data_IF_541812397841
#
_entry.id   IF_541812397841
#
_cell.length_a   1.000
_cell.length_b   1.000
_cell.length_c   1.000
_cell.angle_alpha   90.00
_cell.angle_beta   90.00
_cell.angle_gamma   90.00
#
_symmetry.space_group_name_H-M   'P 1'
#
loop_
_entity.id
_entity.type
_entity.pdbx_description
1 polymer ?
#
# COMPACT_ATOMS: atom_id res chain seq x y z
N UNK A 1 -11.32 19.15 -47.21
CA UNK A 1 -9.92 19.36 -46.07
C UNK A 1 -10.78 19.56 -44.77
N UNK A 2 -11.41 20.59 -44.51
CA UNK A 2 -12.03 20.67 -43.38
C UNK A 2 -12.05 19.51 -42.29
N UNK A 3 -13.25 18.74 -43.02
CA UNK A 3 -13.61 17.89 -42.25
C UNK A 3 -13.14 16.86 -41.32
N UNK A 4 -11.62 16.77 -42.03
CA UNK A 4 -10.72 15.60 -41.60
C UNK A 4 -9.82 16.33 -40.31
N UNK A 5 -10.03 17.33 -40.44
CA UNK A 5 -9.12 17.96 -39.56
C UNK A 5 -10.14 17.85 -37.90
N UNK A 6 -11.50 18.26 -38.73
CA UNK A 6 -12.57 18.29 -37.36
C UNK A 6 -12.49 16.67 -36.76
N UNK A 7 -12.22 15.81 -37.68
CA UNK A 7 -12.53 14.67 -37.38
C UNK A 7 -10.85 13.84 -36.09
N UNK A 8 -9.78 14.58 -36.70
CA UNK A 8 -8.57 14.33 -36.19
C UNK A 8 -9.08 15.05 -34.74
N UNK A 9 -9.02 16.40 -34.42
CA UNK A 9 -9.75 16.99 -33.19
C UNK A 9 -10.23 16.18 -32.20
N UNK A 10 -11.01 15.83 -32.78
CA UNK A 10 -12.55 15.45 -31.74
C UNK A 10 -11.49 13.76 -31.01
N UNK A 11 -10.83 13.21 -32.33
CA UNK A 11 -10.33 12.09 -31.96
C UNK A 11 -9.23 11.74 -31.19
N UNK A 12 -8.72 13.02 -31.33
CA UNK A 12 -7.26 13.64 -30.22
C UNK A 12 -7.54 14.07 -28.96
N UNK A 13 -9.03 14.67 -28.77
CA UNK A 13 -9.88 15.22 -27.53
C UNK A 13 -10.62 14.22 -26.86
N UNK A 14 -10.66 13.25 -26.99
CA UNK A 14 -11.50 11.77 -26.73
C UNK A 14 -10.28 10.89 -26.58
N UNK A 15 -9.05 10.45 -27.36
CA UNK A 15 -8.04 9.92 -26.81
C UNK A 15 -7.71 10.62 -25.94
N UNK A 16 -6.93 11.66 -25.23
CA UNK A 16 -7.24 12.69 -23.99
C UNK A 16 -8.00 12.27 -22.59
N UNK A 17 -8.97 12.09 -23.35
CA UNK A 17 -10.19 12.16 -22.29
C UNK A 17 -10.10 10.53 -21.29
N UNK A 18 -9.93 9.87 -23.06
CA UNK A 18 -9.95 8.26 -22.42
C UNK A 18 -8.90 7.93 -21.51
N UNK A 19 -7.51 8.79 -21.67
CA UNK A 19 -6.25 8.19 -21.00
C UNK A 19 -6.23 8.98 -19.42
N UNK A 20 -7.04 10.39 -19.17
CA UNK A 20 -6.89 10.77 -18.06
C UNK A 20 -8.03 10.56 -17.23
N UNK A 21 -9.16 9.64 -17.71
CA UNK A 21 -10.28 9.26 -16.82
C UNK A 21 -10.24 7.91 -17.16
N UNK A 22 -9.81 6.57 -17.38
CA UNK A 22 -9.75 5.34 -17.52
C UNK A 22 -8.62 4.82 -16.36
N UNK A 23 -7.40 5.76 -17.20
CA UNK A 23 -5.92 5.43 -16.50
C UNK A 23 -6.09 5.16 -15.45
N UNK A 24 -6.52 6.52 -14.43
CA UNK A 24 -6.62 7.06 -13.17
C UNK A 24 -7.91 5.87 -12.40
N UNK A 25 -8.89 5.60 -13.13
CA UNK A 25 -10.07 5.09 -12.48
C UNK A 25 -9.46 3.17 -12.45
N UNK A 26 -8.83 3.04 -13.57
CA UNK A 26 -8.35 1.94 -13.22
C UNK A 26 -7.24 1.73 -12.18
N UNK A 27 -6.22 2.29 -12.24
CA UNK A 27 -5.08 2.16 -10.93
C UNK A 27 -6.33 2.51 -9.66
N UNK A 28 -6.90 3.34 -9.71
CA UNK A 28 -7.90 4.03 -8.10
C UNK A 28 -8.43 2.18 -7.87
N UNK A 29 -8.80 2.01 -8.98
CA UNK A 29 -9.79 0.19 -8.71
C UNK A 29 -8.69 -0.95 -8.43
N UNK A 30 -7.67 -0.88 -9.14
CA UNK A 30 -6.56 -1.70 -8.81
C UNK A 30 -5.76 -1.41 -7.35
N UNK A 31 -5.57 -0.56 -6.96
CA UNK A 31 -4.98 0.18 -5.73
C UNK A 31 -6.18 -0.19 -4.49
N UNK A 32 -7.42 -0.25 -4.47
CA UNK A 32 -8.07 -0.47 -3.94
C UNK A 32 -8.09 -2.02 -3.29
N UNK A 33 -7.96 -3.12 -4.46
CA UNK A 33 -7.15 -3.80 -3.79
C UNK A 33 -5.78 -4.31 -3.61
N UNK A 34 -5.32 -3.11 -3.25
CA UNK A 34 -3.62 -3.79 -2.29
C UNK A 34 -4.64 -3.78 -0.72
N UNK A 35 -4.72 -5.03 -0.54
CA UNK A 35 -4.90 -5.14 0.81
C UNK A 35 -4.15 -4.68 1.68
N UNK A 36 -4.92 -3.63 2.33
CA UNK A 36 -3.88 -2.95 3.34
C UNK A 36 -3.06 -4.00 4.29
N UNK A 37 -2.38 -3.61 4.09
CA UNK A 37 -1.39 -5.18 5.26
C UNK A 37 -1.42 -4.85 6.90
N UNK A 38 -2.65 -4.11 7.27
CA UNK A 38 -2.95 -4.27 8.81
C UNK A 38 -3.99 -5.44 9.00
N UNK A 39 -2.71 -6.24 8.99
CA UNK A 39 -3.51 -8.04 10.09
C UNK A 39 -2.53 -8.95 10.06
N UNK A 40 -2.75 -9.72 10.62
CA UNK A 40 -1.65 -11.06 11.34
C UNK A 40 -1.32 -11.63 10.29
N UNK A 41 -2.08 -11.62 8.97
CA UNK A 41 -0.67 -12.62 7.99
C UNK A 41 0.01 -11.47 7.22
N UNK A 42 0.12 -10.53 7.00
CA UNK A 42 1.08 -9.52 6.70
C UNK A 42 2.18 -9.12 7.55
N UNK A 43 1.96 -9.60 8.83
CA UNK A 43 2.99 -9.22 9.81
C UNK A 43 4.11 -10.73 9.54
N UNK A 44 3.70 -12.35 9.12
CA UNK A 44 4.08 -13.32 9.12
C UNK A 44 5.27 -13.13 7.91
N UNK A 45 6.82 -13.46 9.03
CA UNK A 45 7.78 -12.81 8.29
C UNK A 45 8.46 -11.74 7.50
N UNK A 46 7.43 -10.61 8.53
CA UNK A 46 8.14 -9.52 8.57
C UNK A 46 8.90 -8.91 9.59
N UNK A 47 10.27 -8.24 9.65
CA UNK A 47 11.18 -8.13 10.73
C UNK A 47 11.10 -6.74 11.38
N UNK A 48 10.97 -6.84 12.31
CA UNK A 48 10.29 -5.81 13.33
C UNK A 48 10.95 -5.39 14.65
N UNK A 49 11.05 -4.01 14.94
CA UNK A 49 12.25 -3.25 16.23
C UNK A 49 11.07 -3.49 17.71
N UNK A 50 11.78 -4.10 18.55
CA UNK A 50 11.49 -4.22 20.04
C UNK A 50 11.41 -2.79 20.21
N UNK A 51 10.32 -1.68 20.50
CA UNK A 51 10.21 -1.11 21.44
C UNK A 51 10.42 -0.97 22.95
N UNK A 52 9.23 -2.05 23.28
CA UNK A 52 8.99 -2.28 24.81
C UNK A 52 9.22 -3.38 24.89
N UNK A 53 10.16 -4.05 26.13
CA UNK A 53 9.92 -5.71 26.51
C UNK A 53 9.78 -5.85 27.86
N UNK A 54 9.08 -7.11 28.46
CA UNK A 54 8.87 -7.06 29.96
C UNK A 54 8.89 -8.47 30.57
N UNK A 55 9.97 -9.30 30.31
CA UNK A 55 9.74 -10.61 30.61
C UNK A 55 9.15 -11.52 29.44
N UNK A 56 7.95 -11.92 29.01
CA UNK A 56 7.27 -12.45 28.21
C UNK A 56 6.79 -12.16 27.37
N UNK A 57 6.59 -11.15 27.76
CA UNK A 57 5.57 -9.82 26.60
C UNK A 57 5.99 -8.53 26.54
N UNK A 58 6.08 -7.87 25.21
CA UNK A 58 5.90 -6.45 24.88
C UNK A 58 5.54 -6.16 23.78
N UNK A 59 6.14 -5.22 22.85
CA UNK A 59 5.52 -4.48 22.03
C UNK A 59 6.93 -4.38 20.60
N UNK A 60 6.29 -4.52 19.54
CA UNK A 60 7.51 -4.38 18.77
C UNK A 60 6.48 -3.49 17.74
N UNK A 61 7.64 -2.95 17.06
CA UNK A 61 7.17 -1.83 16.06
C UNK A 61 7.64 -2.56 14.29
N UNK A 62 6.50 -2.85 13.66
CA UNK A 62 6.83 -3.44 12.27
C UNK A 62 6.15 -2.32 11.21
N UNK A 63 6.93 -2.28 10.57
CA UNK A 63 6.67 -0.96 9.31
C UNK A 63 5.56 -0.08 9.81
N UNK A 64 5.65 0.57 10.94
CA UNK A 64 5.56 1.64 11.64
C UNK A 64 4.18 1.62 12.86
N UNK A 65 3.59 0.03 12.41
CA UNK A 65 3.06 -0.33 13.34
C UNK A 65 2.90 -0.78 14.62
N UNK A 66 2.69 -0.48 15.63
CA UNK A 66 2.68 -1.18 17.01
C UNK A 66 1.88 -2.22 17.33
N UNK A 67 3.19 -3.34 17.46
CA UNK A 67 2.02 -4.40 17.60
C UNK A 67 2.67 -5.56 18.78
N UNK A 68 1.36 -5.94 19.59
CA UNK A 68 1.88 -6.87 21.00
C UNK A 68 2.51 -7.87 20.89
N UNK A 69 3.70 -8.83 21.15
CA UNK A 69 4.31 -10.10 21.02
C UNK A 69 4.93 -10.61 22.32
N UNK A 70 4.87 -12.03 22.53
CA UNK A 70 4.93 -13.02 23.37
C UNK A 70 5.89 -13.69 22.47
N UNK A 71 6.85 -13.87 23.86
CA UNK A 71 7.95 -14.76 23.47
C UNK A 71 8.63 -16.01 24.45
N UNK A 72 8.62 -16.88 24.49
CA UNK A 72 9.11 -17.75 25.61
C UNK A 72 10.49 -17.36 25.58
N UNK A 73 11.37 -16.81 25.31
CA UNK A 73 12.55 -16.49 25.96
C UNK A 73 12.53 -14.40 25.86
N UNK A 74 13.23 -14.16 27.38
CA UNK A 74 13.30 -12.90 27.70
C UNK A 74 14.16 -12.35 26.03
N UNK A 75 13.17 -11.08 25.46
CA UNK A 75 13.88 -10.48 24.50
C UNK A 75 14.54 -8.47 25.35
N UNK A 76 15.50 -8.10 25.23
CA UNK A 76 16.04 -6.91 25.15
C UNK A 76 15.94 -6.23 23.76
N UNK A 77 15.80 -4.66 24.34
CA UNK A 77 15.35 -3.46 23.08
C UNK A 77 16.70 -3.43 22.82
N UNK A 78 17.47 -3.49 21.65
CA UNK A 78 18.61 -3.24 20.94
C UNK A 78 18.37 -1.41 21.28
N UNK A 79 19.62 -1.27 22.40
CA UNK A 79 19.89 0.17 21.73
C UNK A 79 20.86 0.49 20.65
#
# INVERSE_FOLDING_TARGET
MQNILIILVIGFVLFELIEHVVLPLFWFIKDRNRKSVCGVTGMLGKVGEIIQWQETEGQVSVNGELWRAVSDIPLSAKV
#
